data_IF_441859039851
#
_entry.id   IF_441859039851
#
_cell.length_a   1.000
_cell.length_b   1.000
_cell.length_c   1.000
_cell.angle_alpha   90.00
_cell.angle_beta   90.00
_cell.angle_gamma   90.00
#
_symmetry.space_group_name_H-M   'P 1'
#
loop_
_entity.id
_entity.type
_entity.pdbx_description
1 polymer ?
#
# COMPACT_ATOMS: atom_id res chain seq x y z
N UNK A 1 2.10 9.06 -2.98
CA UNK A 1 2.23 8.26 -4.45
C UNK A 1 4.42 8.92 -4.57
N UNK A 2 4.84 10.06 -4.92
CA UNK A 2 6.01 10.50 -4.77
C UNK A 2 6.80 9.88 -3.46
N UNK A 3 6.02 10.03 -2.02
CA UNK A 3 7.09 9.71 -0.97
C UNK A 3 7.20 8.08 -1.02
N UNK A 4 6.46 6.97 -1.99
CA UNK A 4 6.37 6.27 -2.11
C UNK A 4 7.46 5.60 -3.01
N UNK A 5 7.48 6.22 -4.31
CA UNK A 5 8.79 5.88 -4.73
C UNK A 5 10.09 6.64 -4.42
N UNK A 6 9.65 7.37 -3.63
CA UNK A 6 11.05 7.63 -2.42
C UNK A 6 11.79 6.83 -1.69
N UNK A 7 10.79 6.72 -0.82
CA UNK A 7 10.81 5.13 0.23
C UNK A 7 11.27 3.75 -0.32
N UNK A 8 10.79 3.60 -1.84
CA UNK A 8 11.55 2.39 -2.75
C UNK A 8 12.90 2.31 -3.24
N UNK A 9 13.09 3.80 -3.43
CA UNK A 9 14.62 4.34 -3.92
C UNK A 9 15.40 4.01 -2.88
N UNK A 10 15.17 4.76 -1.51
CA UNK A 10 15.72 4.24 -0.41
C UNK A 10 16.01 3.21 -0.36
N UNK A 11 14.95 2.00 0.16
CA UNK A 11 15.14 0.58 0.39
C UNK A 11 16.43 0.01 -0.80
N UNK A 12 16.14 0.28 -2.01
CA UNK A 12 17.35 0.06 -2.60
C UNK A 12 19.10 0.12 -2.45
N UNK A 13 19.07 1.87 -1.97
CA UNK A 13 20.23 2.15 -1.75
C UNK A 13 20.47 1.53 -0.63
N UNK A 14 19.97 1.16 0.48
CA UNK A 14 20.31 0.47 1.50
C UNK A 14 21.16 -0.75 1.29
N UNK A 15 20.68 -1.47 0.28
CA UNK A 15 21.50 -2.44 -0.25
C UNK A 15 22.63 -2.39 -1.01
N UNK A 16 23.03 -1.18 -1.35
CA UNK A 16 24.47 -1.14 -1.82
C UNK A 16 25.09 -0.44 -1.06
N UNK A 17 24.77 0.39 -0.37
CA UNK A 17 25.75 0.92 1.32
C UNK A 17 24.37 1.31 2.52
N UNK A 18 24.74 0.25 2.96
CA UNK A 18 24.19 -0.35 4.62
C UNK A 18 24.75 0.89 5.78
N UNK A 19 25.74 1.50 5.47
CA UNK A 19 26.67 2.28 6.36
C UNK A 19 26.05 4.21 6.30
N UNK A 20 25.14 4.31 4.95
CA UNK A 20 25.31 5.78 5.06
C UNK A 20 23.61 5.19 5.55
N UNK A 21 23.14 6.40 6.17
CA UNK A 21 21.43 6.52 7.03
C UNK A 21 20.44 7.52 5.58
N UNK A 22 20.23 6.26 4.68
CA UNK A 22 19.91 6.94 3.65
C UNK A 22 18.37 7.60 4.16
N UNK A 23 17.52 7.21 5.27
CA UNK A 23 16.33 8.24 5.86
C UNK A 23 16.81 9.43 5.81
N UNK A 24 17.86 10.04 6.10
CA UNK A 24 18.11 11.10 6.40
C UNK A 24 17.98 12.59 5.44
N UNK A 25 18.15 11.31 4.00
CA UNK A 25 18.30 12.48 2.67
C UNK A 25 16.45 12.21 2.14
N UNK A 26 15.41 11.53 2.93
CA UNK A 26 14.36 11.08 2.31
C UNK A 26 13.24 12.37 1.70
N UNK A 27 13.79 13.86 2.28
CA UNK A 27 12.87 15.18 1.93
C UNK A 27 13.41 15.53 0.21
N UNK A 28 15.17 15.64 0.18
CA UNK A 28 15.64 15.24 -0.66
C UNK A 28 15.17 14.50 -2.01
N UNK A 29 15.58 13.19 -1.66
CA UNK A 29 14.90 12.00 -2.90
C UNK A 29 13.74 12.56 -2.82
N UNK A 30 12.39 13.21 -2.37
CA UNK A 30 10.74 13.64 -2.78
C UNK A 30 11.35 14.57 -3.70
N UNK A 31 11.61 15.70 -3.33
CA UNK A 31 12.09 16.89 -3.76
C UNK A 31 12.37 16.85 -5.75
N UNK A 32 13.50 15.98 -5.44
CA UNK A 32 14.48 15.39 -7.26
C UNK A 32 13.28 14.66 -7.83
N UNK A 33 12.23 13.43 -6.69
CA UNK A 33 11.37 12.75 -7.95
C UNK A 33 10.42 13.91 -8.62
N UNK A 34 9.47 14.85 -7.44
CA UNK A 34 8.83 15.96 -7.76
C UNK A 34 9.29 17.26 -8.96
N UNK A 35 10.29 17.31 -8.74
CA UNK A 35 10.70 19.20 -9.40
C UNK A 35 12.18 18.08 -10.54
N UNK A 36 12.84 17.13 -10.29
CA UNK A 36 14.10 16.63 -11.24
C UNK A 36 15.32 17.57 -11.27
N UNK A 37 15.02 18.54 -10.00
CA UNK A 37 16.23 19.45 -10.45
C UNK A 37 17.44 18.98 -9.58
N UNK A 38 19.15 19.00 -10.12
CA UNK A 38 20.09 18.42 -9.96
C UNK A 38 20.13 19.05 -8.85
N UNK A 39 20.30 19.85 -7.94
CA UNK A 39 20.49 20.14 -6.68
C UNK A 39 20.34 19.66 -5.74
N UNK A 40 18.93 19.11 -6.06
CA UNK A 40 18.68 18.11 -4.36
C UNK A 40 19.75 17.05 -4.58
N UNK A 41 20.50 16.71 -5.93
CA UNK A 41 20.38 15.13 -6.08
C UNK A 41 22.31 15.62 -5.04
N UNK A 42 22.77 16.82 -5.68
CA UNK A 42 24.25 16.86 -4.96
C UNK A 42 24.54 16.77 -3.26
N UNK A 43 23.30 17.52 -2.71
CA UNK A 43 23.10 17.23 -1.49
C UNK A 43 23.08 15.80 -0.92
N UNK A 44 22.63 14.64 -1.65
CA UNK A 44 22.28 13.56 -0.96
C UNK A 44 24.59 12.79 -1.41
N UNK A 45 24.66 12.13 -0.32
CA UNK A 45 25.78 11.29 -0.44
C UNK A 45 26.19 10.13 -1.63
N UNK A 46 25.87 10.77 -2.90
CA UNK A 46 26.09 9.97 -4.02
C UNK A 46 27.09 10.08 -4.45
N UNK A 47 28.34 9.08 -4.09
CA UNK A 47 29.76 9.44 -4.43
C UNK A 47 30.57 9.34 -5.84
N UNK A 48 29.34 8.24 -7.05
CA UNK A 48 29.74 8.28 -8.17
C UNK A 48 28.35 8.90 -9.19
N UNK A 49 28.96 8.45 -10.56
CA UNK A 49 28.34 8.81 -11.70
C UNK A 49 27.34 7.50 -11.76
N UNK A 50 27.81 6.48 -11.36
CA UNK A 50 26.83 5.32 -11.68
C UNK A 50 25.99 5.07 -10.53
N UNK A 51 26.07 5.70 -9.05
CA UNK A 51 24.30 5.45 -8.26
C UNK A 51 23.89 6.50 -9.03
N UNK A 52 24.28 8.06 -9.43
CA UNK A 52 23.03 8.75 -10.14
C UNK A 52 22.63 7.99 -11.15
N UNK A 53 22.88 7.69 -11.77
CA UNK A 53 22.66 6.70 -13.26
C UNK A 53 21.44 5.66 -12.52
N UNK A 54 21.77 5.47 -11.69
CA UNK A 54 21.00 3.97 -10.56
C UNK A 54 19.83 4.81 -10.47
N UNK A 55 20.04 5.55 -9.56
CA UNK A 55 18.88 6.43 -8.92
C UNK A 55 17.91 6.58 -9.86
N UNK A 56 18.14 7.25 -11.05
CA UNK A 56 17.41 7.84 -12.37
C UNK A 56 16.94 6.78 -13.20
N UNK A 57 16.92 5.67 -12.95
CA UNK A 57 16.91 4.33 -13.55
C UNK A 57 15.81 4.01 -12.40
N UNK A 58 15.72 3.66 -10.94
CA UNK A 58 14.96 2.76 -9.89
C UNK A 58 13.95 4.38 -10.07
N UNK A 59 14.16 5.36 -9.79
CA UNK A 59 13.14 6.31 -10.22
C UNK A 59 12.03 6.28 -10.96
N UNK A 60 12.38 5.93 -12.24
CA UNK A 60 11.99 5.51 -13.27
C UNK A 60 10.70 4.64 -13.40
N UNK A 61 12.09 3.14 -13.01
CA UNK A 61 11.14 1.67 -12.66
C UNK A 61 9.71 2.19 -11.77
N UNK A 62 10.33 2.76 -10.82
CA UNK A 62 8.91 2.66 -9.78
C UNK A 62 8.06 3.71 -10.37
N UNK A 63 8.21 5.16 -10.71
CA UNK A 63 7.60 5.86 -11.40
C UNK A 63 6.54 5.15 -12.55
N UNK A 64 6.85 4.29 -13.43
CA UNK A 64 6.07 3.91 -14.44
C UNK A 64 5.43 2.53 -14.08
N UNK A 65 5.92 1.62 -13.03
CA UNK A 65 5.05 0.84 -12.19
C UNK A 65 3.76 1.49 -11.33
N UNK A 66 3.67 2.68 -10.98
CA UNK A 66 2.63 3.41 -10.44
C UNK A 66 1.87 4.63 -11.34
N UNK A 67 2.00 4.97 -12.32
CA UNK A 67 1.66 5.89 -13.09
C UNK A 67 0.98 4.55 -14.45
N UNK A 68 1.80 3.86 -14.91
CA UNK A 68 1.32 3.11 -15.66
C UNK A 68 0.11 2.18 -15.39
N UNK A 69 0.34 1.97 -14.51
CA UNK A 69 -0.74 0.60 -13.10
C UNK A 69 -0.15 -0.65 -13.57
N UNK A 70 1.38 -0.87 -13.94
CA UNK A 70 1.62 -2.32 -13.70
C UNK A 70 1.38 -3.11 -12.67
N UNK A 71 0.85 -2.06 -11.67
CA UNK A 71 0.59 -3.00 -10.22
C UNK A 71 -0.71 -3.86 -10.44
N UNK A 72 -1.60 -3.38 -11.78
CA UNK A 72 -2.86 -4.65 -11.81
C UNK A 72 -1.98 -6.05 -12.60
N UNK A 73 -0.69 -6.04 -13.35
CA UNK A 73 -0.10 -7.61 -13.58
C UNK A 73 0.69 -7.68 -13.00
N UNK A 74 1.75 -6.87 -11.87
CA UNK A 74 2.16 -7.72 -10.76
C UNK A 74 1.84 -6.52 -9.57
N UNK A 75 1.00 -7.36 -8.76
CA UNK A 75 0.38 -6.92 -7.38
C UNK A 75 1.40 -6.84 -6.54
N UNK A 76 1.47 -5.75 -5.95
CA UNK A 76 2.72 -5.49 -4.87
C UNK A 76 2.28 -6.34 -3.26
N UNK A 77 0.93 -5.82 -3.20
CA UNK A 77 0.12 -5.93 -1.44
C UNK A 77 -0.02 -7.18 -1.43
N UNK A 78 0.36 -7.67 -0.34
CA UNK A 78 0.85 -9.05 0.56
C UNK A 78 -0.82 -9.57 1.27
N UNK A 79 -1.62 -7.86 1.10
CA UNK A 79 -2.98 -8.19 2.07
C UNK A 79 -3.33 -6.59 1.47
N UNK A 80 -4.69 -7.18 1.49
CA UNK A 80 -5.53 -5.69 1.21
C UNK A 80 -6.83 -5.88 1.52
N UNK A 81 -7.44 -4.85 2.42
CA UNK A 81 -8.51 -4.81 3.37
C UNK A 81 -9.36 -4.03 2.93
N UNK A 82 -10.86 -4.58 2.67
CA UNK A 82 -11.99 -3.57 1.90
C UNK A 82 -12.82 -3.45 3.21
N UNK A 83 -13.37 -2.32 3.72
CA UNK A 83 -14.29 -1.87 4.94
C UNK A 83 -15.54 -1.37 3.80
N UNK A 84 -17.23 -2.24 4.00
CA UNK A 84 -18.11 -1.84 3.30
C UNK A 84 -19.07 -1.00 4.25
N UNK A 85 -19.32 0.04 4.65
CA UNK A 85 -20.54 0.94 4.82
C UNK A 85 -22.06 0.34 4.67
N UNK A 86 -22.22 1.07 3.65
CA UNK A 86 -23.74 1.58 3.02
C UNK A 86 -24.19 0.67 2.30
N UNK A 87 -25.18 0.01 2.38
CA UNK A 87 -26.08 -1.00 1.93
C UNK A 87 -26.35 -0.43 0.02
N UNK A 88 -26.72 0.68 0.13
CA UNK A 88 -26.74 1.48 -1.23
C UNK A 88 -26.14 1.97 -1.98
N UNK A 89 -24.92 1.73 -1.62
CA UNK A 89 -23.76 1.65 -2.40
C UNK A 89 -23.33 0.65 -3.36
N UNK A 90 -23.99 -0.62 -3.58
CA UNK A 90 -23.75 -1.58 -3.91
C UNK A 90 -22.74 -1.63 -4.98
N UNK A 91 -23.27 -1.49 -5.92
CA UNK A 91 -22.61 -1.13 -7.41
C UNK A 91 -20.62 -0.65 -6.91
N UNK A 92 -20.67 0.73 -6.17
CA UNK A 92 -19.57 0.92 -6.27
C UNK A 92 -18.62 0.06 -5.19
N UNK A 93 -19.33 -1.11 -4.34
CA UNK A 93 -18.64 -1.39 -3.46
C UNK A 93 -18.48 -2.94 -4.14
N UNK A 94 -19.16 -3.19 -5.38
CA UNK A 94 -18.71 -4.33 -5.48
C UNK A 94 -17.72 -4.03 -6.63
N UNK A 95 -17.60 -2.80 -7.54
CA UNK A 95 -16.45 -2.15 -7.83
C UNK A 95 -14.81 -1.96 -7.81
N UNK A 96 -15.21 -1.84 -5.99
CA UNK A 96 -14.06 -1.43 -4.87
C UNK A 96 -13.57 -3.03 -4.55
N UNK A 97 -14.32 -4.20 -4.84
CA UNK A 97 -13.75 -5.22 -4.31
C UNK A 97 -12.91 -5.86 -5.59
N UNK A 98 -13.62 -5.66 -6.84
CA UNK A 98 -13.12 -5.82 -7.85
C UNK A 98 -11.67 -5.28 -8.31
N UNK A 99 -11.62 -4.27 -7.87
CA UNK A 99 -10.60 -3.06 -8.10
C UNK A 99 -9.33 -3.66 -7.11
N UNK A 100 -10.13 -3.97 -5.53
CA UNK A 100 -9.04 -4.41 -5.14
C UNK A 100 -8.42 -5.76 -5.16
N UNK A 101 -8.82 -7.12 -5.90
CA UNK A 101 -8.67 -8.30 -6.21
C UNK A 101 -7.48 -7.86 -7.23
N UNK A 102 -6.94 -6.75 -7.64
CA UNK A 102 -6.03 -6.96 -8.35
C UNK A 102 -5.26 -5.72 -8.08
N UNK A 103 -4.89 -5.66 -6.93
CA UNK A 103 -4.24 -5.05 -5.90
C UNK A 103 -3.30 -6.12 -5.48
N UNK A 104 -3.83 -7.30 -5.11
CA UNK A 104 -3.43 -8.04 -3.87
C UNK A 104 -2.47 -9.06 -4.87
N UNK A 105 -1.55 -9.65 -4.33
CA UNK A 105 -0.57 -10.76 -4.88
C UNK A 105 -1.65 -12.16 -4.95
N UNK A 106 -2.30 -12.47 -3.67
CA UNK A 106 -3.33 -13.85 -3.55
C UNK A 106 -4.59 -13.34 -2.99
N UNK A 107 -5.20 -13.74 -3.77
CA UNK A 107 -6.81 -13.35 -3.60
C UNK A 107 -7.63 -13.70 -2.23
N UNK A 108 -6.94 -15.03 -1.80
CA UNK A 108 -7.19 -15.60 -0.12
C UNK A 108 -6.32 -14.17 0.65
N UNK A 109 -5.93 -13.32 0.53
CA UNK A 109 -5.26 -12.48 1.16
C UNK A 109 -6.00 -10.83 0.73
N UNK A 110 -7.27 -10.90 -0.01
CA UNK A 110 -8.40 -10.12 0.29
C UNK A 110 -9.62 -10.28 1.04
N UNK A 111 -9.29 -9.61 2.23
CA UNK A 111 -10.38 -9.57 3.33
C UNK A 111 -11.00 -8.12 3.06
N UNK A 112 -12.68 -8.81 3.44
CA UNK A 112 -13.97 -8.30 2.83
C UNK A 112 -14.76 -7.72 4.03
N UNK A 113 -15.04 -6.70 4.52
CA UNK A 113 -15.77 -6.97 5.79
C UNK A 113 -16.83 -5.57 5.73
N UNK A 114 -17.21 -5.07 7.06
CA UNK A 114 -18.26 -4.19 7.18
C UNK A 114 -19.84 -4.16 7.58
N UNK A 115 -20.47 -3.37 7.34
CA UNK A 115 -22.09 -3.47 7.70
C UNK A 115 -22.50 -4.00 5.95
N UNK A 116 -22.69 -3.29 5.03
CA UNK A 116 -22.75 -4.02 3.71
C UNK A 116 -22.23 -5.73 3.78
N UNK A 117 -21.71 -5.93 3.73
CA UNK A 117 -20.58 -7.61 3.75
C UNK A 117 -20.68 -8.36 4.90
N UNK A 118 -21.42 -7.47 5.80
CA UNK A 118 -22.17 -8.45 6.70
C UNK A 118 -23.58 -8.97 6.61
N UNK A 119 -24.69 -8.04 5.95
CA UNK A 119 -26.35 -7.83 5.16
C UNK A 119 -26.01 -8.75 4.89
N UNK A 120 -25.57 -8.74 3.27
CA UNK A 120 -25.45 -8.78 2.04
C UNK A 120 -24.17 -9.76 1.95
N UNK A 121 -23.91 -10.72 2.51
CA UNK A 121 -22.63 -11.44 2.43
C UNK A 121 -22.50 -12.51 1.18
N UNK A 122 -23.77 -13.40 0.79
CA UNK A 122 -24.29 -14.13 0.41
C UNK A 122 -24.13 -13.29 -1.49
N UNK A 123 -24.75 -12.41 -2.07
CA UNK A 123 -24.77 -11.23 -2.77
C UNK A 123 -23.42 -11.03 -2.84
N UNK A 124 -22.31 -10.29 -2.20
CA UNK A 124 -21.10 -10.14 -1.89
C UNK A 124 -20.69 -11.50 -2.80
N UNK A 125 -20.38 -12.54 -2.07
CA UNK A 125 -19.47 -13.69 -2.86
C UNK A 125 -20.07 -13.99 -4.14
N UNK A 126 -21.74 -13.83 -4.30
CA UNK A 126 -22.07 -14.21 -6.07
C UNK A 126 -21.40 -13.20 -6.81
N UNK A 127 -21.23 -11.87 -6.66
CA UNK A 127 -20.93 -10.99 -7.48
C UNK A 127 -19.03 -10.70 -7.46
N UNK A 128 -18.67 -10.78 -6.49
CA UNK A 128 -17.06 -11.02 -6.07
C UNK A 128 -16.29 -12.06 -6.57
N UNK A 129 -17.13 -13.26 -5.78
CA UNK A 129 -16.15 -14.52 -5.87
C UNK A 129 -15.75 -14.85 -4.54
N UNK A 130 -15.51 -13.34 -3.60
CA UNK A 130 -14.89 -13.12 -2.27
C UNK A 130 -15.72 -13.22 -1.02
N UNK A 131 -15.45 -14.00 -0.24
CA UNK A 131 -16.21 -14.67 0.80
C UNK A 131 -15.88 -13.35 1.87
N UNK A 132 -17.04 -12.61 2.54
CA UNK A 132 -16.58 -11.34 3.14
C UNK A 132 -16.48 -12.14 4.78
N UNK A 133 -16.22 -11.43 5.46
CA UNK A 133 -15.65 -11.13 6.77
C UNK A 133 -17.21 -10.90 7.63
N UNK A 134 -18.29 -11.66 8.52
CA UNK A 134 -19.62 -11.29 8.82
C UNK A 134 -18.97 -10.71 10.63
N UNK A 135 -19.81 -9.58 10.68
CA UNK A 135 -20.01 -9.03 12.44
C UNK A 135 -18.74 -8.53 12.61
N UNK A 136 -18.31 -8.18 13.77
CA UNK A 136 -17.14 -7.75 14.35
C UNK A 136 -16.19 -8.30 14.81
N UNK A 137 -14.84 -7.40 14.39
CA UNK A 137 -13.64 -8.54 15.29
C UNK A 137 -13.56 -8.44 16.91
N UNK A 138 -14.01 -9.34 17.19
CA UNK A 138 -13.95 -9.52 18.63
C UNK A 138 -13.85 -10.52 19.50
N UNK A 139 -13.10 -11.52 18.60
CA UNK A 139 -12.65 -13.22 18.71
C UNK A 139 -10.97 -12.37 18.22
N UNK A 140 -9.87 -13.50 19.02
CA UNK A 140 -8.77 -13.23 19.26
C UNK A 140 -8.42 -14.29 17.27
N UNK A 141 -7.99 -13.76 16.77
CA UNK A 141 -7.31 -14.88 15.41
C UNK A 141 -8.55 -14.45 14.59
N UNK A 142 -9.34 -13.72 14.28
CA UNK A 142 -10.07 -13.51 13.12
C UNK A 142 -9.80 -13.01 11.80
N UNK A 143 -8.48 -12.07 11.74
CA UNK A 143 -8.43 -11.86 10.78
C UNK A 143 -6.62 -12.32 10.38
N UNK A 144 -6.10 -12.72 11.50
CA UNK A 144 -5.06 -13.34 11.43
C UNK A 144 -4.55 -14.45 12.70
N UNK A 145 -5.30 -15.70 12.36
CA UNK A 145 -4.37 -17.02 13.22
C UNK A 145 -3.71 -16.50 14.20
N UNK A 146 -2.41 -15.95 13.82
CA UNK A 146 -1.27 -15.52 14.94
C UNK A 146 -1.52 -14.54 15.80
N UNK A 147 -2.39 -13.78 15.43
CA UNK A 147 -2.59 -12.22 16.07
C UNK A 147 -3.74 -12.72 17.23
N UNK A 148 -3.59 -12.72 18.44
CA UNK A 148 -4.30 -12.60 19.34
C UNK A 148 -5.04 -11.32 19.72
N UNK A 149 -4.96 -10.47 19.36
CA UNK A 149 -5.43 -9.20 19.34
C UNK A 149 -6.84 -9.15 19.50
N UNK A 150 -7.68 -8.49 19.83
CA UNK A 150 -9.24 -8.33 19.96
C UNK A 150 -8.75 -6.88 19.10
N UNK A 151 -9.24 -6.89 17.88
CA UNK A 151 -9.38 -5.07 17.34
C UNK A 151 -10.19 -4.65 17.68
N UNK A 152 -11.47 -4.78 17.64
CA UNK A 152 -12.16 -4.20 18.33
C UNK A 152 -12.33 -3.53 19.57
N UNK A 153 -10.96 -4.01 20.40
CA UNK A 153 -10.71 -3.14 21.66
C UNK A 153 -9.37 -2.49 21.95
N UNK A 154 -8.94 -2.40 20.64
CA UNK A 154 -7.91 -1.35 20.26
C UNK A 154 -8.53 0.08 20.32
N UNK A 155 -7.68 1.18 20.62
CA UNK A 155 -8.27 2.36 21.33
C UNK A 155 -8.11 3.11 19.18
N UNK A 156 -8.81 3.64 19.04
CA UNK A 156 -8.96 4.71 18.10
C UNK A 156 -7.79 5.33 17.89
N UNK A 157 -6.72 5.09 16.61
CA UNK A 157 -5.81 6.44 16.82
C UNK A 157 -6.42 7.19 15.64
N UNK A 158 -6.11 8.68 15.76
CA UNK A 158 -6.32 9.90 15.26
C UNK A 158 -5.28 10.45 15.26
N UNK A 159 -4.21 10.23 15.56
CA UNK A 159 -2.67 10.48 14.77
C UNK A 159 -2.74 11.22 13.77
N UNK A 160 -3.16 10.68 12.77
CA UNK A 160 -4.01 11.20 11.27
C UNK A 160 -4.20 12.24 11.51
N UNK A 161 -5.03 12.71 12.46
CA UNK A 161 -5.92 13.81 12.25
C UNK A 161 -5.18 15.40 12.41
N UNK A 162 -3.82 15.23 13.10
CA UNK A 162 -3.05 16.07 14.04
C UNK A 162 -1.91 16.50 12.96
N UNK A 163 -2.28 16.28 10.98
CA UNK A 163 -1.30 16.72 10.28
C UNK A 163 -1.75 18.19 9.21
#
# INVERSE_FOLDING_TARGET
>A
MIERIANKCIDEFYKIDENINWNLYKDLFVEYIRTRRRDFLVQIPISSTNMEILLTNKINQFKDYYWKKNWEADPEWDRVFVTTLFTFHWRITIDTINFAKKLVKDTKNLMVGGVLATIQAKEVYEATGIKPFKGILNIPGQLDKRNQLIIDNLPLDYSILDQ
#
